data_IF_416426400394
#
_entry.id   IF_416426400394
#
_cell.length_a   1.000
_cell.length_b   1.000
_cell.length_c   1.000
_cell.angle_alpha   90.00
_cell.angle_beta   90.00
_cell.angle_gamma   90.00
#
_symmetry.space_group_name_H-M   'P 1'
#
loop_
_entity.id
_entity.type
_entity.pdbx_description
1 polymer ?
#
# COMPACT_ATOMS: atom_id res chain seq x y z
N UNK A 1 71.19 -34.40 9.95
CA UNK A 1 70.24 -34.63 8.47
C UNK A 1 68.96 -34.62 8.79
N UNK A 2 68.39 -33.58 9.64
CA UNK A 2 67.23 -33.52 10.11
C UNK A 2 66.62 -32.49 9.15
N UNK A 3 67.78 -31.56 8.91
CA UNK A 3 66.97 -30.10 8.02
C UNK A 3 66.31 -30.34 6.92
N UNK A 4 67.22 -31.63 5.65
CA UNK A 4 66.75 -31.34 4.17
C UNK A 4 65.37 -32.15 4.42
N UNK A 5 65.38 -33.22 5.00
CA UNK A 5 63.83 -33.51 5.09
C UNK A 5 63.11 -32.85 5.36
N UNK A 6 62.81 -31.68 6.09
CA UNK A 6 61.55 -30.76 6.11
C UNK A 6 61.73 -29.91 5.19
N UNK A 7 62.46 -29.73 4.35
CA UNK A 7 62.79 -28.80 3.45
C UNK A 7 61.78 -29.15 2.14
N UNK A 8 61.93 -30.94 2.02
CA UNK A 8 61.80 -31.41 0.72
C UNK A 8 60.35 -31.71 1.16
N UNK A 9 59.81 -31.94 2.74
CA UNK A 9 58.01 -32.01 2.74
C UNK A 9 57.67 -30.81 2.48
N UNK A 10 57.94 -29.31 2.54
CA UNK A 10 57.29 -28.45 2.60
C UNK A 10 57.07 -28.44 1.29
N UNK A 11 57.64 -28.68 0.37
CA UNK A 11 57.68 -28.40 -0.93
C UNK A 11 57.09 -29.21 -1.70
N UNK A 12 56.53 -30.34 -1.06
CA UNK A 12 55.80 -31.40 -1.86
C UNK A 12 54.24 -31.02 -1.30
N UNK A 13 54.26 -30.40 0.26
CA UNK A 13 53.25 -30.36 0.41
C UNK A 13 52.84 -28.57 0.22
N UNK A 14 53.67 -27.60 -0.68
CA UNK A 14 53.11 -26.22 -1.10
C UNK A 14 52.68 -26.79 -2.32
N UNK A 15 53.18 -27.43 -3.37
CA UNK A 15 53.04 -27.88 -4.86
C UNK A 15 51.86 -28.67 -4.57
N UNK A 16 51.10 -29.60 -3.35
CA UNK A 16 49.93 -30.27 -3.43
C UNK A 16 48.72 -29.15 -3.25
N UNK A 17 49.04 -28.56 -2.40
CA UNK A 17 48.03 -26.98 -2.44
C UNK A 17 47.67 -26.10 -3.66
N UNK A 18 49.04 -25.89 -4.12
CA UNK A 18 48.71 -25.08 -5.31
C UNK A 18 47.75 -26.19 -6.40
N UNK A 19 48.41 -27.21 -7.03
CA UNK A 19 47.46 -28.20 -7.44
C UNK A 19 45.71 -28.08 -7.20
N UNK A 20 46.00 -28.42 -5.92
CA UNK A 20 44.45 -28.44 -5.00
C UNK A 20 43.77 -27.34 -5.44
N UNK A 21 43.66 -26.14 -5.09
CA UNK A 21 43.13 -24.96 -5.32
C UNK A 21 42.89 -24.64 -6.43
N UNK A 22 43.50 -25.02 -8.06
CA UNK A 22 43.44 -24.79 -9.23
C UNK A 22 42.20 -25.85 -9.58
N UNK A 23 41.57 -26.57 -9.00
CA UNK A 23 40.43 -27.81 -9.38
C UNK A 23 39.58 -26.44 -9.07
N UNK A 24 38.51 -25.97 -10.63
CA UNK A 24 37.70 -25.23 -9.79
C UNK A 24 35.98 -26.38 -9.23
N UNK A 25 35.47 -25.65 -7.93
CA UNK A 25 34.62 -26.29 -7.53
C UNK A 25 33.50 -26.40 -8.33
N UNK A 26 33.33 -27.69 -8.78
CA UNK A 26 32.40 -28.15 -10.04
C UNK A 26 31.11 -28.36 -9.28
N UNK A 27 30.81 -27.18 -8.25
CA UNK A 27 28.84 -27.21 -7.71
C UNK A 27 28.21 -27.61 -8.99
N UNK A 28 27.92 -28.18 -10.07
CA UNK A 28 26.65 -28.69 -10.69
C UNK A 28 25.26 -28.21 -10.13
N UNK A 29 24.58 -27.20 -9.68
CA UNK A 29 23.48 -26.78 -9.25
C UNK A 29 22.70 -26.98 -10.79
N UNK A 30 22.67 -28.21 -11.31
CA UNK A 30 21.82 -28.77 -12.19
C UNK A 30 20.87 -29.35 -11.71
N UNK A 31 20.02 -28.72 -10.74
CA UNK A 31 18.96 -29.07 -10.11
C UNK A 31 17.72 -28.83 -11.22
N UNK A 32 17.22 -29.30 -12.56
CA UNK A 32 15.87 -28.91 -13.11
C UNK A 32 14.77 -29.38 -13.01
N UNK A 33 14.58 -29.30 -11.54
CA UNK A 33 13.34 -29.34 -11.03
C UNK A 33 12.06 -28.96 -12.16
N UNK A 34 10.89 -29.46 -12.37
CA UNK A 34 10.16 -28.89 -13.08
C UNK A 34 9.23 -27.99 -12.41
N UNK A 35 9.18 -26.67 -12.51
CA UNK A 35 8.64 -26.13 -11.95
C UNK A 35 7.18 -26.53 -12.06
N UNK A 36 6.11 -26.66 -10.87
CA UNK A 36 5.12 -27.01 -11.06
C UNK A 36 4.32 -25.15 -11.34
N UNK A 37 4.27 -25.42 -12.49
CA UNK A 37 3.18 -23.92 -13.10
C UNK A 37 1.79 -24.18 -12.48
N UNK A 38 1.46 -23.81 -11.61
CA UNK A 38 0.25 -23.87 -10.76
C UNK A 38 -0.58 -22.55 -11.65
N UNK A 39 -1.26 -22.38 -12.16
CA UNK A 39 -2.28 -21.51 -12.65
C UNK A 39 -2.32 -20.41 -11.50
N UNK A 40 -1.08 -19.04 -12.07
CA UNK A 40 -1.79 -18.30 -11.56
C UNK A 40 -2.87 -17.65 -12.07
N UNK A 41 -4.39 -17.82 -11.01
CA UNK A 41 -5.56 -16.79 -10.94
C UNK A 41 -5.08 -15.61 -10.52
N UNK A 42 -5.01 -14.96 -11.41
CA UNK A 42 -4.96 -13.06 -11.02
C UNK A 42 -6.42 -13.00 -10.54
N UNK A 43 -6.87 -12.86 -9.35
CA UNK A 43 -8.11 -12.10 -8.78
C UNK A 43 -7.89 -10.88 -9.44
N UNK A 44 -8.62 -10.73 -10.18
CA UNK A 44 -9.78 -9.47 -10.42
C UNK A 44 -10.31 -9.09 -9.08
N UNK A 45 -9.25 -7.51 -8.76
CA UNK A 45 -10.16 -7.18 -7.30
C UNK A 45 -11.10 -5.70 -7.86
N UNK A 46 -12.44 -5.50 -7.73
CA UNK A 46 -13.47 -4.75 -8.24
C UNK A 46 -13.35 -4.00 -7.56
N UNK A 47 -13.68 -2.46 -8.13
CA UNK A 47 -13.61 -1.29 -7.07
C UNK A 47 -14.83 -1.08 -6.45
N UNK A 48 -14.97 -0.21 -5.34
CA UNK A 48 -16.32 -0.10 -4.36
C UNK A 48 -17.09 0.68 -5.82
N UNK A 49 -18.03 0.84 -5.97
CA UNK A 49 -19.06 2.18 -6.72
C UNK A 49 -20.13 2.84 -5.40
N UNK A 50 -20.82 3.81 -6.15
CA UNK A 50 -21.84 4.50 -5.82
C UNK A 50 -21.07 5.41 -4.96
N UNK A 51 -19.91 6.34 -4.87
CA UNK A 51 -19.15 6.70 -3.89
C UNK A 51 -20.58 7.87 -3.81
N UNK A 52 -20.47 8.46 -2.83
CA UNK A 52 -21.48 9.48 -2.83
C UNK A 52 -21.12 10.69 -1.29
N UNK A 53 -21.38 11.91 -1.62
CA UNK A 53 -20.97 13.14 -0.79
C UNK A 53 -22.14 13.64 -0.26
N UNK A 54 -23.57 13.27 -0.28
CA UNK A 54 -24.98 13.70 -0.42
C UNK A 54 -25.25 14.16 0.94
N UNK A 55 -24.32 13.77 2.23
CA UNK A 55 -24.42 13.70 3.32
C UNK A 55 -23.18 15.21 4.18
N UNK A 56 -22.52 15.68 2.98
CA UNK A 56 -22.03 16.63 3.69
C UNK A 56 -22.29 17.98 3.50
N UNK A 57 -22.48 18.96 4.84
CA UNK A 57 -23.38 19.85 5.04
C UNK A 57 -21.86 20.68 5.91
N UNK A 58 -22.26 22.15 6.11
CA UNK A 58 -21.58 22.98 6.52
C UNK A 58 -22.51 23.97 7.83
N UNK A 59 -21.69 24.25 8.93
CA UNK A 59 -22.46 24.64 10.12
C UNK A 59 -21.67 25.26 10.68
N UNK A 60 -22.55 26.42 10.68
CA UNK A 60 -21.62 28.05 11.16
C UNK A 60 -20.92 27.33 12.77
N UNK A 61 -20.14 27.96 13.07
CA UNK A 61 -19.59 27.53 14.49
C UNK A 61 -19.42 29.36 15.11
N UNK A 62 -19.95 29.19 15.99
CA UNK A 62 -20.12 30.39 17.42
C UNK A 62 -19.23 30.72 18.47
N UNK A 63 -19.00 31.55 19.00
CA UNK A 63 -18.21 31.92 20.41
C UNK A 63 -19.72 31.61 20.83
N UNK A 64 -19.04 31.81 22.55
CA UNK A 64 -19.76 32.87 23.66
C UNK A 64 -20.31 33.35 23.52
N UNK A 65 -20.16 34.27 22.59
CA UNK A 65 -20.90 35.64 22.82
C UNK A 65 -22.19 35.56 21.17
N UNK A 66 -22.00 34.64 21.06
CA UNK A 66 -22.97 33.72 19.86
C UNK A 66 -22.48 34.93 18.44
N UNK A 67 -21.54 35.37 18.29
CA UNK A 67 -20.92 35.61 17.06
C UNK A 67 -20.21 34.26 16.08
N UNK A 68 -20.34 34.19 14.83
CA UNK A 68 -20.01 33.83 13.81
C UNK A 68 -18.30 33.69 13.83
N UNK A 69 -17.79 32.61 14.11
CA UNK A 69 -16.30 32.74 14.38
C UNK A 69 -15.61 31.58 12.92
N UNK A 70 -16.53 30.66 12.32
CA UNK A 70 -16.16 29.96 11.36
C UNK A 70 -17.08 29.07 10.88
N UNK A 71 -16.82 27.89 9.96
CA UNK A 71 -17.97 27.40 9.59
C UNK A 71 -16.94 26.05 9.00
N UNK A 72 -17.78 25.03 10.06
CA UNK A 72 -17.82 23.53 9.99
C UNK A 72 -17.83 23.25 8.77
N UNK A 73 -17.04 22.41 8.56
CA UNK A 73 -17.24 21.21 7.27
C UNK A 73 -18.13 19.62 8.35
N UNK A 74 -18.93 19.13 7.87
CA UNK A 74 -19.03 18.27 9.05
C UNK A 74 -19.27 17.16 7.51
N UNK A 75 -18.46 16.05 6.63
CA UNK A 75 -18.40 15.40 5.70
C UNK A 75 -18.61 14.12 5.86
N UNK A 76 -19.73 13.90 4.77
CA UNK A 76 -20.15 12.40 5.25
C UNK A 76 -19.85 12.08 4.02
N UNK A 77 -19.44 10.26 3.56
CA UNK A 77 -19.40 9.57 2.42
C UNK A 77 -20.04 8.36 2.80
N UNK A 78 -20.40 8.00 1.54
CA UNK A 78 -20.58 6.64 1.64
C UNK A 78 -20.13 5.90 0.02
N UNK A 79 -20.31 4.81 0.33
CA UNK A 79 -20.00 4.22 -0.91
C UNK A 79 -20.92 2.97 -1.28
N UNK A 80 -21.09 1.93 -2.01
CA UNK A 80 -21.49 0.64 -2.34
C UNK A 80 -20.00 -0.44 -2.27
N UNK A 81 -20.32 -1.43 -1.22
CA UNK A 81 -18.91 -2.43 -1.00
C UNK A 81 -18.40 -2.90 -2.47
N UNK A 82 -17.17 -3.22 -2.10
CA UNK A 82 -16.83 -4.41 -3.42
C UNK A 82 -17.07 -5.77 -3.13
N UNK A 83 -17.54 -6.18 -4.14
CA UNK A 83 -17.97 -7.31 -4.23
C UNK A 83 -16.46 -8.54 -4.25
N UNK A 84 -15.45 -8.01 -4.15
CA UNK A 84 -14.21 -8.69 -4.29
C UNK A 84 -14.21 -9.43 -2.75
N UNK A 85 -14.16 -10.69 -3.01
CA UNK A 85 -14.01 -11.82 -1.57
C UNK A 85 -12.20 -10.98 -0.72
N UNK A 86 -12.45 -11.23 0.12
CA UNK A 86 -11.50 -10.96 1.13
C UNK A 86 -10.93 -9.74 1.46
N UNK A 87 -11.78 -8.45 1.26
CA UNK A 87 -11.43 -6.94 1.28
C UNK A 87 -11.81 -6.95 3.09
N UNK A 88 -10.65 -6.74 3.55
CA UNK A 88 -10.30 -6.22 5.50
C UNK A 88 -10.54 -4.70 5.20
N UNK A 89 -10.34 -3.86 4.63
CA UNK A 89 -10.57 -2.41 5.22
C UNK A 89 -10.94 -1.84 3.44
N UNK A 90 -11.37 -0.32 3.74
CA UNK A 90 -11.16 0.87 3.03
C UNK A 90 -10.31 1.87 2.96
N UNK A 91 -9.53 2.22 2.28
CA UNK A 91 -8.97 3.45 2.80
C UNK A 91 -9.15 4.76 1.58
N UNK A 92 -9.91 5.87 2.64
CA UNK A 92 -10.19 7.49 1.85
C UNK A 92 -9.22 8.43 1.48
N UNK A 93 -8.80 8.28 0.14
CA UNK A 93 -8.39 9.54 -0.14
C UNK A 93 -9.07 10.73 -0.86
N UNK A 94 -8.03 12.11 -0.70
CA UNK A 94 -8.54 13.12 -1.00
C UNK A 94 -7.65 13.67 -2.15
N UNK A 95 -7.93 14.81 -3.05
CA UNK A 95 -7.54 14.95 -4.26
C UNK A 95 -7.49 16.19 -3.73
N UNK A 96 -7.14 17.35 -3.98
CA UNK A 96 -7.10 18.88 -3.56
C UNK A 96 -6.31 19.03 -4.64
N UNK A 97 -7.01 20.22 -5.57
CA UNK A 97 -6.56 20.88 -6.52
C UNK A 97 -5.81 19.50 -8.11
N UNK A 98 -7.05 18.71 -8.03
CA UNK A 98 -6.42 17.71 -8.51
C UNK A 98 -5.14 16.48 -8.16
N UNK A 99 -4.49 17.38 -7.31
CA UNK A 99 -2.90 16.52 -6.27
C UNK A 99 -3.64 15.61 -5.46
N UNK A 100 -2.97 14.30 -5.31
CA UNK A 100 -3.45 13.38 -4.19
C UNK A 100 -3.03 13.45 -2.88
N UNK A 101 -3.68 13.83 -2.02
CA UNK A 101 -2.90 14.10 -0.11
C UNK A 101 -2.25 12.79 -0.07
N UNK A 102 -0.84 13.27 0.11
CA UNK A 102 0.25 12.02 0.84
C UNK A 102 -0.50 11.00 1.95
N UNK A 103 -1.44 11.53 2.65
CA UNK A 103 -2.18 10.62 3.98
C UNK A 103 -3.23 10.24 3.28
N UNK A 104 -3.57 9.19 3.90
CA UNK A 104 -4.96 8.89 4.08
C UNK A 104 -6.22 9.67 4.83
N UNK A 105 -6.93 10.10 4.59
CA UNK A 105 -8.33 11.02 5.21
C UNK A 105 -8.42 9.76 6.29
N UNK A 106 -8.80 9.02 5.99
CA UNK A 106 -9.68 7.79 6.98
C UNK A 106 -9.32 6.55 6.61
N UNK A 107 -9.47 5.39 7.69
CA UNK A 107 -9.00 3.77 7.33
C UNK A 107 -10.61 3.21 7.84
N UNK A 108 -11.34 2.55 7.20
CA UNK A 108 -12.84 2.28 7.68
C UNK A 108 -12.62 0.83 7.59
N UNK A 109 -13.02 -0.17 8.65
CA UNK A 109 -13.14 -2.12 8.25
C UNK A 109 -14.23 -2.40 7.95
N UNK A 110 -13.83 -3.38 6.79
CA UNK A 110 -14.46 -3.75 5.90
C UNK A 110 -15.97 -3.83 5.89
N UNK A 111 -16.94 -4.14 6.80
CA UNK A 111 -18.52 -3.96 6.81
C UNK A 111 -19.39 -2.77 6.87
N UNK A 112 -18.16 -1.62 7.24
CA UNK A 112 -18.52 -0.30 6.85
C UNK A 112 -18.70 -0.14 5.66
N UNK A 113 -19.39 1.21 5.08
CA UNK A 113 -19.81 1.72 3.86
C UNK A 113 -19.67 3.12 3.81
N UNK A 114 -19.43 3.86 5.22
CA UNK A 114 -19.28 4.97 5.77
C UNK A 114 -18.23 5.23 6.15
N UNK A 115 -17.96 6.78 5.95
CA UNK A 115 -17.19 7.89 6.38
C UNK A 115 -17.76 9.20 7.01
N UNK A 116 -17.28 9.60 8.03
CA UNK A 116 -17.49 10.62 9.06
C UNK A 116 -16.60 11.65 9.53
N UNK A 117 -15.96 12.43 9.48
CA UNK A 117 -15.42 13.47 9.66
C UNK A 117 -15.64 15.04 9.64
N UNK A 118 -15.10 15.83 10.18
CA UNK A 118 -14.86 17.08 10.80
C UNK A 118 -13.86 17.97 10.34
N UNK A 119 -14.13 18.84 9.51
CA UNK A 119 -12.41 19.65 8.82
C UNK A 119 -13.44 21.41 9.23
N UNK A 120 -11.69 22.09 9.01
CA UNK A 120 -12.61 23.45 8.73
C UNK A 120 -13.41 23.47 7.32
N UNK A 121 -14.24 24.34 7.14
CA UNK A 121 -14.62 24.53 5.43
C UNK A 121 -14.06 25.55 4.75
N UNK A 122 -12.71 25.65 4.95
CA UNK A 122 -11.84 27.07 4.00
C UNK A 122 -11.26 25.54 3.12
N UNK A 123 -10.97 24.48 3.89
CA UNK A 123 -10.83 23.24 2.61
C UNK A 123 -11.48 22.92 1.35
N UNK A 124 -12.96 23.62 1.17
CA UNK A 124 -13.32 23.60 0.06
C UNK A 124 -12.96 24.42 -1.04
N UNK A 125 -12.05 25.21 -0.57
CA UNK A 125 -11.63 26.66 -1.43
C UNK A 125 -10.70 25.89 -2.59
N UNK A 126 -10.36 24.67 -2.54
CA UNK A 126 -9.49 23.47 -3.19
C UNK A 126 -9.89 22.58 -3.93
N UNK A 127 -11.02 23.05 -4.58
CA UNK A 127 -11.86 21.78 -5.28
C UNK A 127 -11.48 20.34 -4.90
N UNK A 128 -11.81 20.35 -3.52
CA UNK A 128 -11.45 18.59 -2.95
C UNK A 128 -12.54 17.52 -3.58
N UNK A 129 -12.28 16.68 -3.57
CA UNK A 129 -12.70 15.29 -4.71
C UNK A 129 -11.73 14.37 -3.42
N UNK A 130 -12.92 13.03 -3.75
CA UNK A 130 -12.56 11.79 -2.73
C UNK A 130 -12.56 10.45 -3.47
N UNK A 131 -11.71 9.68 -3.08
CA UNK A 131 -11.95 8.27 -3.92
C UNK A 131 -11.68 6.86 -2.14
N UNK A 132 -12.35 6.36 -2.55
CA UNK A 132 -12.16 5.00 -1.72
C UNK A 132 -11.19 4.06 -2.37
N UNK A 133 -10.24 3.42 -1.80
CA UNK A 133 -9.28 2.03 -2.38
C UNK A 133 -9.84 1.01 -1.08
N UNK A 134 -10.34 -0.38 -2.04
CA UNK A 134 -10.40 -1.25 -1.06
C UNK A 134 -9.08 -1.50 -1.28
N UNK A 135 -9.10 -2.72 0.29
CA UNK A 135 -7.76 -3.31 0.40
C UNK A 135 -8.26 -4.54 0.82
N UNK A 136 -7.50 -5.86 0.14
CA UNK A 136 -7.54 -7.01 0.86
C UNK A 136 -6.77 -7.41 1.19
N UNK A 137 -7.22 -8.89 1.85
CA UNK A 137 -5.99 -9.55 2.85
C UNK A 137 -4.98 -9.90 2.38
N UNK A 138 -4.90 -10.09 0.81
CA UNK A 138 -3.98 -10.90 0.18
C UNK A 138 -2.95 -9.74 -0.39
N UNK A 139 -3.37 -8.34 -0.04
CA UNK A 139 -2.48 -7.11 -0.65
C UNK A 139 -2.79 -6.80 -2.06
N UNK A 140 -3.67 -6.85 -2.73
CA UNK A 140 -4.33 -6.52 -3.84
C UNK A 140 -5.06 -5.03 -3.34
N UNK A 141 -5.34 -4.42 -4.38
CA UNK A 141 -6.17 -2.84 -4.17
C UNK A 141 -6.82 -2.78 -5.09
N UNK A 142 -7.70 -1.85 -5.42
CA UNK A 142 -8.76 -1.14 -6.39
C UNK A 142 -9.48 0.10 -5.92
N UNK A 143 -9.22 1.55 -6.62
CA UNK A 143 -9.94 2.12 -6.34
C UNK A 143 -11.13 2.70 -7.02
N UNK A 144 -11.86 3.40 -6.44
CA UNK A 144 -13.29 3.77 -6.71
C UNK A 144 -13.12 4.83 -7.61
N UNK A 145 -13.48 5.68 -8.50
CA UNK A 145 -14.05 6.78 -9.43
C UNK A 145 -14.06 7.90 -8.44
N UNK A 146 -13.05 8.66 -8.44
CA UNK A 146 -13.57 10.38 -7.96
C UNK A 146 -14.55 10.31 -7.54
N UNK A 147 -15.21 11.04 -6.28
CA UNK A 147 -16.38 11.60 -5.96
C UNK A 147 -16.73 13.04 -7.04
N UNK A 148 -17.83 13.51 -7.43
CA UNK A 148 -17.95 15.23 -7.11
C UNK A 148 -17.05 16.01 -6.18
N UNK A 149 -16.64 16.87 -6.80
CA UNK A 149 -15.91 18.35 -6.02
C UNK A 149 -17.19 18.14 -4.58
N UNK A 150 -16.85 17.92 -3.53
CA UNK A 150 -17.24 18.67 -1.93
C UNK A 150 -17.29 19.81 -1.95
N UNK A 151 -18.59 20.31 -1.88
CA UNK A 151 -19.27 21.81 -1.32
C UNK A 151 -20.22 22.20 -0.19
N UNK A 152 -20.05 23.44 0.21
CA UNK A 152 -21.20 23.56 0.82
C UNK A 152 -22.08 24.41 -0.36
#
# INVERSE_FOLDING_TARGET
MIRTRRSALLLVLAVAVLLGAALPAHARFSDTGAVTTAPMRTVDVLPPTNLSTAGTKCVPVHNSAGQQTGTRLEAKLSWTASPTPGVVRYVVSAHVNGTLYPYPVAVIDAPNTVARDDYDASVLANDVKVSITAVTGYGWTEQSVLSGSIRC
#
